data_IF_520416138683
#
_entry.id   IF_520416138683
#
_cell.length_a   1.000
_cell.length_b   1.000
_cell.length_c   1.000
_cell.angle_alpha   90.00
_cell.angle_beta   90.00
_cell.angle_gamma   90.00
#
_symmetry.space_group_name_H-M   'P 1'
#
loop_
_entity.id
_entity.type
_entity.pdbx_description
1 polymer ?
#
# COMPACT_ATOMS: atom_id res chain seq x y z
N UNK A 1 59.63 24.58 -34.00
CA UNK A 1 58.57 23.78 -33.53
C UNK A 1 58.02 24.30 -32.09
N UNK A 2 57.27 24.65 -31.33
CA UNK A 2 57.08 25.70 -29.85
C UNK A 2 56.59 24.79 -29.43
N UNK A 3 57.31 24.00 -28.66
CA UNK A 3 57.16 22.84 -27.27
C UNK A 3 55.91 23.46 -26.56
N UNK A 4 55.87 24.19 -25.94
CA UNK A 4 54.61 25.02 -25.53
C UNK A 4 53.27 24.70 -26.40
N UNK A 5 53.37 24.53 -27.58
CA UNK A 5 51.67 24.60 -27.83
C UNK A 5 50.98 23.08 -28.05
N UNK A 6 51.91 22.53 -28.01
CA UNK A 6 51.90 20.66 -27.84
C UNK A 6 51.44 20.48 -26.65
N UNK A 7 52.06 20.86 -25.10
CA UNK A 7 51.72 21.02 -24.17
C UNK A 7 50.56 21.47 -23.59
N UNK A 8 49.70 22.77 -24.11
CA UNK A 8 48.65 23.57 -24.10
C UNK A 8 47.44 22.30 -24.38
N UNK A 9 48.02 22.12 -25.70
CA UNK A 9 46.54 21.00 -26.65
C UNK A 9 46.36 20.12 -25.88
N UNK A 10 47.43 19.09 -25.30
CA UNK A 10 47.02 17.85 -24.08
C UNK A 10 46.72 17.93 -22.79
N UNK A 11 46.73 19.46 -22.20
CA UNK A 11 46.16 19.60 -20.67
C UNK A 11 44.56 20.03 -21.14
N UNK A 12 44.42 21.11 -22.58
CA UNK A 12 43.00 20.73 -22.72
C UNK A 12 42.17 19.55 -22.93
N UNK A 13 43.19 19.10 -23.24
CA UNK A 13 42.11 17.86 -23.94
C UNK A 13 41.74 16.31 -22.92
N UNK A 14 42.87 16.76 -21.43
CA UNK A 14 42.72 15.74 -20.18
C UNK A 14 41.64 16.59 -19.74
N UNK A 15 41.61 17.57 -19.38
CA UNK A 15 40.88 18.52 -18.94
C UNK A 15 39.09 18.11 -19.33
N UNK A 16 38.94 18.13 -20.82
CA UNK A 16 37.59 17.76 -21.50
C UNK A 16 37.31 16.40 -20.63
N UNK A 17 38.03 15.09 -20.89
CA UNK A 17 37.96 13.77 -20.59
C UNK A 17 37.53 13.93 -19.31
N UNK A 18 38.15 14.60 -18.38
CA UNK A 18 37.97 14.95 -16.86
C UNK A 18 36.33 15.49 -16.70
N UNK A 19 35.67 16.09 -17.74
CA UNK A 19 35.00 16.77 -17.20
C UNK A 19 33.62 15.86 -17.52
N UNK A 20 34.11 15.08 -19.21
CA UNK A 20 32.96 14.22 -19.23
C UNK A 20 32.95 12.64 -18.26
N UNK A 21 33.93 12.36 -17.76
CA UNK A 21 34.35 11.27 -17.19
C UNK A 21 33.07 11.72 -15.79
N UNK A 22 33.57 13.12 -14.89
CA UNK A 22 32.50 13.60 -13.77
C UNK A 22 31.11 13.68 -13.59
N UNK A 23 30.58 13.96 -15.34
CA UNK A 23 29.44 13.78 -15.74
C UNK A 23 28.82 12.62 -15.47
N UNK A 24 29.53 11.95 -16.38
CA UNK A 24 29.06 10.26 -16.09
C UNK A 24 28.87 9.62 -15.27
N UNK A 25 30.45 9.44 -14.33
CA UNK A 25 30.09 9.24 -13.07
C UNK A 25 28.85 9.77 -11.85
N UNK A 26 28.25 11.15 -12.22
CA UNK A 26 27.56 11.45 -11.68
C UNK A 26 25.99 10.85 -12.26
N UNK A 27 25.79 10.95 -13.56
CA UNK A 27 24.99 10.26 -13.93
C UNK A 27 24.71 8.47 -13.42
N UNK A 28 25.70 8.14 -13.79
CA UNK A 28 25.96 6.49 -13.08
C UNK A 28 25.38 6.37 -11.47
N UNK A 29 25.75 7.18 -10.67
CA UNK A 29 25.44 7.60 -9.30
C UNK A 29 23.95 7.77 -9.26
N UNK A 30 23.54 8.79 -9.95
CA UNK A 30 21.74 8.93 -9.92
C UNK A 30 21.14 7.52 -10.19
N UNK A 31 21.66 6.95 -11.68
CA UNK A 31 20.79 6.18 -11.99
C UNK A 31 20.58 5.09 -10.81
N UNK A 32 21.91 4.18 -10.22
CA UNK A 32 21.88 3.42 -9.76
C UNK A 32 21.08 3.51 -8.20
N UNK A 33 20.77 4.69 -7.62
CA UNK A 33 19.82 5.32 -6.59
C UNK A 33 18.82 4.91 -6.88
N UNK A 34 18.06 5.24 -8.18
CA UNK A 34 16.77 4.96 -8.67
C UNK A 34 17.00 3.50 -9.10
N UNK A 35 17.27 3.15 -9.65
CA UNK A 35 17.39 1.97 -9.86
C UNK A 35 17.18 0.65 -8.64
N UNK A 36 18.08 0.82 -7.53
CA UNK A 36 17.67 0.42 -6.11
C UNK A 36 16.78 0.07 -5.63
N UNK A 37 15.35 1.20 -5.71
CA UNK A 37 14.19 1.19 -5.05
C UNK A 37 13.11 0.73 -6.11
N UNK A 38 13.50 0.64 -7.66
CA UNK A 38 13.00 -0.54 -8.43
C UNK A 38 13.08 -1.74 -8.40
N UNK A 39 14.33 -2.09 -7.52
CA UNK A 39 14.39 -3.46 -7.80
C UNK A 39 14.14 -4.01 -6.36
N UNK A 40 13.60 -3.35 -5.56
CA UNK A 40 13.68 -4.32 -4.45
C UNK A 40 11.47 -4.28 -4.33
N UNK A 41 11.23 -3.47 -4.69
CA UNK A 41 9.62 -3.20 -5.17
C UNK A 41 9.64 -4.37 -6.15
N UNK A 42 10.24 -4.57 -7.51
CA UNK A 42 10.15 -5.63 -8.22
C UNK A 42 10.96 -7.48 -6.83
N UNK A 43 11.21 -7.35 -6.48
CA UNK A 43 11.78 -8.47 -6.13
C UNK A 43 10.53 -8.91 -5.26
N UNK A 44 9.70 -8.03 -4.19
CA UNK A 44 8.80 -8.62 -3.74
C UNK A 44 7.63 -8.91 -4.07
N UNK A 45 7.60 -8.09 -5.27
CA UNK A 45 6.44 -8.35 -6.17
C UNK A 45 6.35 -10.03 -6.72
N UNK A 46 7.62 -10.27 -7.25
CA UNK A 46 7.93 -11.10 -8.47
C UNK A 46 7.83 -12.66 -7.66
N UNK A 47 8.42 -12.23 -5.54
CA UNK A 47 8.07 -13.25 -4.76
C UNK A 47 6.87 -13.54 -4.48
N UNK A 48 6.02 -12.54 -4.65
CA UNK A 48 4.35 -12.71 -4.21
C UNK A 48 3.79 -13.45 -5.56
N UNK A 49 3.90 -12.87 -6.37
CA UNK A 49 3.50 -13.67 -8.01
C UNK A 49 4.00 -15.18 -8.03
N UNK A 50 5.34 -15.07 -7.91
CA UNK A 50 5.76 -16.82 -7.76
C UNK A 50 5.21 -17.43 -6.96
N UNK A 51 4.91 -16.74 -5.44
CA UNK A 51 4.13 -17.70 -4.83
C UNK A 51 2.50 -18.07 -5.23
N UNK A 52 2.25 -17.27 -5.42
CA UNK A 52 0.39 -16.77 -5.89
C UNK A 52 0.24 -18.15 -6.77
N UNK A 53 1.47 -17.93 -8.13
CA UNK A 53 1.25 -19.35 -8.87
C UNK A 53 1.73 -20.20 -9.08
N UNK A 54 2.53 -21.07 -7.76
CA UNK A 54 3.10 -22.43 -7.34
C UNK A 54 1.62 -22.65 -6.54
N UNK A 55 0.97 -21.69 -5.49
CA UNK A 55 -0.33 -21.68 -4.95
C UNK A 55 -0.97 -22.78 -5.73
N UNK A 56 -1.35 -21.93 -6.93
CA UNK A 56 -2.62 -22.32 -7.72
C UNK A 56 -1.71 -23.29 -8.70
N UNK A 57 -0.80 -23.66 -9.14
CA UNK A 57 -0.36 -25.05 -10.01
C UNK A 57 -0.23 -26.33 -8.70
N UNK A 58 0.36 -26.32 -7.53
CA UNK A 58 0.81 -27.61 -6.51
C UNK A 58 -0.54 -27.91 -5.93
N UNK A 59 -1.42 -26.42 -5.33
CA UNK A 59 -2.46 -26.52 -4.26
C UNK A 59 -2.33 -26.75 -2.99
N UNK A 60 -0.56 -26.69 -3.06
CA UNK A 60 -0.10 -27.18 -1.60
C UNK A 60 0.39 -25.38 -1.27
N UNK A 61 0.37 -25.30 -0.41
CA UNK A 61 0.87 -23.49 0.56
C UNK A 61 2.17 -24.61 1.06
N UNK A 62 3.02 -24.75 -0.10
CA UNK A 62 4.45 -24.98 0.49
C UNK A 62 4.76 -23.22 0.56
N UNK A 63 5.27 -22.98 2.07
CA UNK A 63 5.42 -21.56 1.76
C UNK A 63 7.07 -21.21 1.35
N UNK A 64 7.22 -20.26 0.14
CA UNK A 64 8.34 -19.93 -0.29
C UNK A 64 8.28 -18.59 0.67
N UNK A 65 9.58 -18.49 1.08
CA UNK A 65 9.61 -17.30 1.94
C UNK A 65 9.56 -15.95 1.27
N UNK A 66 8.01 -15.41 1.48
CA UNK A 66 7.46 -14.37 0.83
C UNK A 66 8.77 -12.94 1.22
N UNK A 67 9.45 -12.81 0.37
CA UNK A 67 10.73 -11.78 0.97
C UNK A 67 10.54 -10.33 0.33
N UNK A 68 9.62 -9.59 1.24
CA UNK A 68 8.72 -8.26 1.10
C UNK A 68 9.28 -7.54 2.64
N UNK A 69 10.30 -6.97 2.50
CA UNK A 69 10.65 -6.27 4.18
C UNK A 69 9.76 -5.06 3.97
N UNK A 70 9.48 -4.90 5.29
CA UNK A 70 9.01 -3.45 5.58
C UNK A 70 9.89 -2.33 5.55
N UNK A 71 9.57 -1.53 4.69
CA UNK A 71 9.79 -0.12 4.49
C UNK A 71 9.73 1.03 5.82
N UNK A 72 10.45 1.42 5.93
CA UNK A 72 10.48 2.90 6.59
C UNK A 72 10.45 4.21 6.30
N UNK A 73 9.88 5.36 6.40
CA UNK A 73 10.39 6.29 5.75
C UNK A 73 9.54 7.59 7.22
N UNK A 74 10.54 8.86 6.94
CA UNK A 74 10.52 9.62 7.87
C UNK A 74 10.26 10.81 6.72
N UNK A 75 8.82 11.28 6.56
CA UNK A 75 8.57 12.33 5.92
C UNK A 75 9.26 13.59 6.39
N UNK A 76 10.13 14.49 5.88
CA UNK A 76 10.54 15.71 6.00
C UNK A 76 9.47 16.44 6.33
N UNK A 77 9.73 18.04 6.57
CA UNK A 77 8.43 19.34 6.60
C UNK A 77 8.20 19.98 5.61
N UNK A 78 7.40 18.65 4.97
CA UNK A 78 6.41 19.12 4.30
C UNK A 78 5.27 19.71 3.81
N UNK A 79 4.67 20.01 3.34
CA UNK A 79 3.03 20.60 3.13
C UNK A 79 2.15 19.93 3.08
N UNK A 80 1.10 19.81 3.84
CA UNK A 80 0.06 18.45 3.63
C UNK A 80 -0.50 17.97 2.47
N UNK A 81 -0.13 18.48 1.22
CA UNK A 81 -0.47 18.03 0.10
C UNK A 81 0.70 16.82 -0.70
N UNK A 82 2.29 17.14 -0.36
CA UNK A 82 3.33 15.95 -0.69
C UNK A 82 3.01 15.32 0.66
N UNK A 83 2.43 15.51 1.98
CA UNK A 83 2.29 14.04 2.54
C UNK A 83 1.13 13.20 1.99
N UNK A 84 0.26 14.03 2.01
CA UNK A 84 -1.18 13.28 1.35
C UNK A 84 -0.49 12.41 -0.05
N UNK A 85 -0.15 12.55 -0.94
CA UNK A 85 0.29 12.20 -1.94
C UNK A 85 1.45 10.94 -1.50
N UNK A 86 2.67 10.74 -0.53
CA UNK A 86 3.40 9.61 -0.25
C UNK A 86 2.81 9.09 0.15
N UNK A 87 1.70 9.37 1.38
CA UNK A 87 0.35 7.80 2.07
C UNK A 87 -0.24 7.50 1.12
N UNK A 88 -1.03 8.39 -0.07
CA UNK A 88 -1.34 7.92 -1.37
C UNK A 88 -0.34 6.83 -2.13
N UNK A 89 0.55 7.09 -2.28
CA UNK A 89 1.72 6.57 -3.17
C UNK A 89 1.70 5.23 -2.45
N UNK A 90 2.43 5.29 -1.58
CA UNK A 90 2.37 3.78 -0.15
C UNK A 90 1.10 2.78 -0.32
N UNK A 91 0.06 3.47 -0.39
CA UNK A 91 -1.30 2.66 -0.75
C UNK A 91 -1.31 2.08 -2.04
N UNK A 92 -1.33 2.97 -2.81
CA UNK A 92 -1.42 2.31 -3.66
C UNK A 92 -0.04 1.40 -4.71
N UNK A 93 1.50 1.65 -4.10
CA UNK A 93 2.56 0.67 -3.94
C UNK A 93 2.13 -0.60 -3.10
N UNK A 94 2.01 -0.53 -2.04
CA UNK A 94 1.47 -1.93 -1.64
C UNK A 94 -0.12 -2.78 -2.05
N UNK A 95 -0.40 -1.94 -2.46
CA UNK A 95 -2.15 -3.12 -3.15
C UNK A 95 -1.23 -3.36 -4.40
N UNK A 96 -0.75 -2.69 -5.26
CA UNK A 96 0.14 -3.03 -6.34
C UNK A 96 0.79 -4.09 -6.37
N UNK A 97 1.48 -4.19 -5.30
CA UNK A 97 2.38 -5.11 -5.23
C UNK A 97 1.77 -6.74 -4.74
N UNK A 98 1.28 -6.85 -3.76
CA UNK A 98 0.36 -7.74 -3.52
C UNK A 98 -1.07 -8.37 -4.63
N UNK A 99 -0.38 -7.82 -5.54
CA UNK A 99 -1.50 -8.24 -6.94
C UNK A 99 -3.28 -7.40 -7.47
N UNK A 100 -3.54 -6.62 -6.43
CA UNK A 100 -4.45 -5.80 -6.59
C UNK A 100 -5.87 -6.89 -6.36
N UNK A 101 -5.63 -7.71 -4.80
CA UNK A 101 -6.50 -8.92 -4.56
C UNK A 101 -6.95 -9.77 -5.80
N UNK A 102 -6.18 -9.76 -6.72
CA UNK A 102 -6.63 -10.89 -7.68
C UNK A 102 -6.07 -12.17 -7.64
N UNK A 103 -4.58 -12.14 -6.65
CA UNK A 103 -3.88 -12.66 -6.84
C UNK A 103 -4.63 -13.86 -5.15
N UNK A 104 -5.00 -15.10 -5.90
CA UNK A 104 -4.92 -16.19 -4.21
C UNK A 104 -3.52 -16.25 -3.50
N UNK A 105 -3.35 -16.01 -2.84
CA UNK A 105 -2.15 -16.02 -1.83
C UNK A 105 -2.21 -16.49 -0.58
N UNK A 106 -2.85 -17.21 -0.24
CA UNK A 106 -3.60 -18.75 1.14
C UNK A 106 -4.10 -19.42 0.70
N UNK A 107 -3.75 -20.95 1.08
CA UNK A 107 -4.77 -21.76 0.47
C UNK A 107 -5.48 -22.19 2.10
N UNK A 108 -5.17 -21.88 3.52
CA UNK A 108 -5.78 -21.78 4.88
C UNK A 108 -6.45 -20.79 5.20
N UNK A 109 -7.55 -21.15 5.63
CA UNK A 109 -8.55 -19.83 6.15
C UNK A 109 -7.65 -19.29 7.05
N UNK A 110 -7.85 -18.30 7.13
CA UNK A 110 -7.06 -16.94 8.29
C UNK A 110 -7.16 -15.60 7.71
N UNK A 111 -6.27 -15.05 8.78
CA UNK A 111 -6.00 -13.58 8.84
C UNK A 111 -4.32 -13.04 8.83
N UNK A 112 -4.19 -12.59 7.37
CA UNK A 112 -2.71 -12.65 7.09
C UNK A 112 -2.92 -10.87 6.78
N UNK A 113 -1.56 -10.15 7.54
CA UNK A 113 -1.28 -9.24 7.33
C UNK A 113 -0.17 -8.94 6.64
N UNK A 114 0.36 -7.95 6.47
CA UNK A 114 1.61 -7.44 6.32
C UNK A 114 2.03 -6.09 6.02
N UNK A 115 2.31 -5.34 6.37
CA UNK A 115 3.44 -4.40 7.08
C UNK A 115 4.37 -3.55 5.67
N UNK A 116 3.48 -2.90 4.98
CA UNK A 116 4.02 -2.69 3.39
C UNK A 116 5.13 -1.52 4.21
N UNK A 117 4.91 -0.51 4.90
CA UNK A 117 5.73 0.56 5.15
C UNK A 117 4.95 1.02 6.33
N UNK A 118 6.20 1.65 6.99
CA UNK A 118 5.58 2.76 8.37
C UNK A 118 6.26 4.09 7.82
N UNK A 119 5.74 5.06 8.30
CA UNK A 119 5.44 6.78 7.54
C UNK A 119 5.37 7.07 9.24
N UNK A 120 6.65 7.66 9.35
CA UNK A 120 6.99 8.67 10.77
C UNK A 120 6.92 10.28 9.82
N UNK A 121 6.57 11.14 11.09
CA UNK A 121 6.85 12.31 10.33
C UNK A 121 8.19 13.67 11.16
N UNK A 122 8.59 14.29 10.64
CA UNK A 122 9.91 15.11 11.81
C UNK A 122 8.89 16.19 12.07
N UNK A 123 8.02 16.75 11.40
CA UNK A 123 6.68 17.81 12.06
C UNK A 123 5.93 16.94 12.77
N UNK A 124 5.88 16.56 14.16
CA UNK A 124 5.06 16.11 15.23
C UNK A 124 3.55 17.24 15.42
N UNK A 125 3.95 18.23 15.24
CA UNK A 125 2.33 18.96 15.81
C UNK A 125 1.35 19.39 14.45
N UNK A 126 1.78 18.62 13.46
CA UNK A 126 0.39 18.92 12.31
C UNK A 126 -0.67 18.42 12.44
N UNK A 127 -1.92 18.19 12.13
CA UNK A 127 -2.97 17.70 11.59
C UNK A 127 -2.95 17.79 10.10
N UNK A 128 -3.31 16.36 9.57
CA UNK A 128 -3.68 16.40 8.16
C UNK A 128 -5.00 16.22 7.98
N UNK A 129 -5.69 16.72 7.11
CA UNK A 129 -6.87 16.66 6.68
C UNK A 129 -6.81 16.49 5.33
N UNK A 130 -8.08 15.81 4.48
CA UNK A 130 -8.69 15.41 3.42
C UNK A 130 -7.72 14.60 3.08
N UNK A 131 -7.37 13.56 3.59
CA UNK A 131 -6.53 12.58 2.51
C UNK A 131 -8.20 11.86 1.77
N UNK A 132 -8.72 11.15 2.57
CA UNK A 132 -9.73 10.41 1.61
C UNK A 132 -10.44 11.52 0.40
N UNK A 133 -10.58 12.23 0.24
CA UNK A 133 -10.96 13.08 -0.55
C UNK A 133 -9.62 13.27 -1.42
N UNK A 134 -8.28 13.57 -0.84
CA UNK A 134 -7.41 13.25 -2.18
C UNK A 134 -6.90 12.22 -2.59
N UNK A 135 -7.44 10.67 -2.08
CA UNK A 135 -7.41 9.65 -3.12
C UNK A 135 -8.65 9.20 -3.94
N UNK A 136 -10.16 9.96 -3.30
CA UNK A 136 -11.47 9.96 -4.19
C UNK A 136 -11.13 10.95 -5.61
N UNK A 137 -10.18 12.35 -5.45
CA UNK A 137 -10.08 13.44 -6.78
C UNK A 137 -8.79 13.39 -6.99
N UNK A 138 -7.88 12.43 -7.03
CA UNK A 138 -6.49 12.96 -7.36
C UNK A 138 -6.10 11.38 -7.91
N UNK A 139 -5.65 11.67 -9.58
CA UNK A 139 -5.10 10.57 -10.64
C UNK A 139 -3.98 10.35 -9.82
N UNK A 140 -3.56 8.78 -10.38
CA UNK A 140 -2.85 8.05 -9.45
C UNK A 140 -1.44 8.06 -10.48
N UNK A 141 -1.56 9.13 -11.63
CA UNK A 141 -0.28 9.60 -12.54
C UNK A 141 -0.90 10.09 -13.68
N UNK A 142 0.20 11.23 -13.99
CA UNK A 142 -0.49 12.08 -15.14
C UNK A 142 -1.63 12.18 -16.42
N UNK A 143 -1.41 10.41 -16.86
CA UNK A 143 -1.67 10.32 -18.02
C UNK A 143 -2.58 9.26 -17.67
N UNK A 144 -2.98 8.93 -16.64
CA UNK A 144 -4.46 7.91 -16.37
C UNK A 144 -5.42 8.95 -15.44
N UNK A 145 -6.46 8.96 -16.06
CA UNK A 145 -7.76 9.33 -15.38
C UNK A 145 -8.29 8.54 -14.24
N UNK A 146 -7.31 7.68 -13.80
CA UNK A 146 -7.53 6.00 -12.57
C UNK A 146 -7.18 7.39 -11.78
N UNK A 147 -7.95 7.44 -10.59
CA UNK A 147 -8.07 7.93 -9.28
C UNK A 147 -7.36 7.30 -8.32
N UNK A 148 -6.95 7.36 -7.22
CA UNK A 148 -5.99 6.44 -6.55
C UNK A 148 -7.30 5.76 -5.71
N UNK A 149 -8.66 6.16 -5.30
CA UNK A 149 -9.59 5.69 -4.89
C UNK A 149 -10.10 4.10 -5.56
N UNK A 150 -9.81 4.62 -6.82
CA UNK A 150 -10.36 4.31 -8.32
C UNK A 150 -9.29 2.58 -8.13
N UNK A 151 -7.95 2.89 -7.93
CA UNK A 151 -6.99 2.17 -8.25
C UNK A 151 -6.96 0.80 -6.83
N UNK A 152 -7.51 1.44 -5.87
CA UNK A 152 -7.28 0.82 -4.44
C UNK A 152 -8.99 -0.15 -4.19
N UNK A 153 -9.43 0.25 -4.68
CA UNK A 153 -11.40 -0.57 -4.82
C UNK A 153 -10.82 -1.79 -5.44
N UNK A 154 -10.38 -2.19 -6.31
CA UNK A 154 -10.13 -3.26 -6.94
C UNK A 154 -11.04 -4.07 -7.53
N UNK A 155 -11.66 -5.38 -7.73
CA UNK A 155 -12.22 -5.67 -8.33
C UNK A 155 -13.57 -6.82 -7.39
N UNK A 156 -14.68 -6.13 -7.42
CA UNK A 156 -15.29 -7.01 -6.92
C UNK A 156 -16.16 -8.06 -7.37
N UNK A 157 -16.10 -9.65 -7.09
CA UNK A 157 -16.36 -10.53 -8.24
C UNK A 157 -18.39 -10.49 -8.44
N UNK A 158 -18.61 -11.57 -8.93
CA UNK A 158 -19.91 -11.15 -9.68
C UNK A 158 -20.78 -12.08 -7.95
N UNK A 159 -20.58 -12.51 -7.14
CA UNK A 159 -20.93 -13.97 -6.07
C UNK A 159 -20.40 -12.57 -5.03
N UNK A 160 -20.13 -11.37 -4.38
CA UNK A 160 -19.80 -10.55 -4.17
C UNK A 160 -21.08 -10.43 -3.16
N UNK A 161 -21.25 -10.72 -1.68
CA UNK A 161 -22.34 -10.44 -0.91
C UNK A 161 -22.43 -8.59 -0.68
N UNK A 162 -23.23 -8.10 -1.23
CA UNK A 162 -23.71 -6.79 -1.71
C UNK A 162 -23.85 -6.17 -0.34
N UNK A 163 -24.74 -6.99 0.74
CA UNK A 163 -24.14 -6.80 2.65
C UNK A 163 -23.08 -6.23 2.63
N UNK A 164 -22.06 -7.23 2.22
CA UNK A 164 -20.54 -7.11 3.06
C UNK A 164 -20.30 -5.71 2.17
N UNK A 165 -20.31 -5.64 1.05
CA UNK A 165 -19.79 -4.31 0.29
C UNK A 165 -20.28 -3.05 1.04
N UNK A 166 -21.75 -3.22 1.06
CA UNK A 166 -22.26 -1.96 1.83
C UNK A 166 -21.64 -1.61 3.19
N UNK A 167 -21.49 -2.47 4.32
CA UNK A 167 -21.03 -2.35 5.89
C UNK A 167 -19.42 -1.68 5.35
N UNK A 168 -18.49 -2.54 4.45
CA UNK A 168 -17.44 -1.52 4.05
C UNK A 168 -17.18 -0.57 3.83
N UNK A 169 -18.43 0.33 2.87
CA UNK A 169 -18.78 1.36 2.08
C UNK A 169 -19.50 2.28 3.84
N UNK A 170 -20.15 1.93 4.82
CA UNK A 170 -20.82 2.82 5.35
C UNK A 170 -19.86 3.00 6.35
N UNK A 171 -19.06 2.34 6.81
CA UNK A 171 -17.99 2.27 8.23
C UNK A 171 -16.72 3.15 7.30
N UNK A 172 -17.06 4.57 7.75
CA UNK A 172 -16.88 5.90 7.16
C UNK A 172 -14.86 5.96 7.76
N UNK A 173 -14.08 6.81 6.94
CA UNK A 173 -13.09 6.66 7.58
C UNK A 173 -12.74 7.94 8.42
N UNK A 174 -11.65 7.78 9.28
CA UNK A 174 -11.15 9.16 10.04
C UNK A 174 -10.47 9.93 9.91
N UNK A 175 -10.55 11.03 8.66
CA UNK A 175 -9.80 12.01 7.57
C UNK A 175 -8.95 12.72 8.54
N UNK A 176 -8.49 12.53 10.08
CA UNK A 176 -7.79 13.60 10.69
C UNK A 176 -6.06 12.70 11.13
N UNK A 177 -5.38 13.22 10.29
CA UNK A 177 -3.67 12.46 10.84
C UNK A 177 -3.19 12.92 11.87
N UNK A 178 -2.64 12.52 12.65
CA UNK A 178 -2.02 12.86 13.65
C UNK A 178 -0.47 12.72 13.37
N UNK A 179 0.37 14.12 12.88
CA UNK A 179 1.50 13.43 12.72
C UNK A 179 2.51 13.57 14.31
N UNK A 180 1.53 13.43 15.19
CA UNK A 180 2.84 13.28 16.33
C UNK A 180 2.84 11.65 16.49
N UNK A 181 2.18 11.10 15.70
CA UNK A 181 2.17 9.55 15.63
C UNK A 181 2.62 8.99 14.22
N UNK A 182 3.34 7.60 14.09
CA UNK A 182 4.01 7.01 12.93
C UNK A 182 2.52 6.27 12.83
N UNK A 183 2.55 6.13 11.51
CA UNK A 183 1.45 5.01 10.61
C UNK A 183 1.77 4.07 9.99
N UNK A 184 1.11 2.92 9.67
CA UNK A 184 1.52 1.66 9.18
C UNK A 184 0.54 1.75 7.70
N UNK A 185 1.03 1.38 6.27
CA UNK A 185 0.16 0.79 5.42
C UNK A 185 0.96 -0.46 5.21
N UNK A 186 -0.52 -1.20 5.16
CA UNK A 186 -0.66 -2.85 5.68
C UNK A 186 -1.92 -3.28 4.08
N UNK A 187 -0.90 -4.50 4.11
CA UNK A 187 -2.01 -5.43 3.33
C UNK A 187 -2.73 -6.21 4.26
N UNK A 188 -3.48 -6.39 3.94
CA UNK A 188 -4.29 -7.08 4.30
C UNK A 188 -4.81 -8.51 3.55
N UNK A 189 -5.28 -9.68 4.11
CA UNK A 189 -5.81 -10.34 3.25
C UNK A 189 -6.70 -11.55 4.50
N UNK A 190 -7.97 -11.99 3.82
CA UNK A 190 -9.10 -12.49 4.99
C UNK A 190 -9.24 -13.68 3.97
N UNK A 191 -9.17 -15.00 4.62
CA UNK A 191 -9.61 -16.04 3.66
C UNK A 191 -10.55 -16.84 4.49
N UNK A 192 -12.07 -17.30 3.99
CA UNK A 192 -13.06 -17.79 4.52
C UNK A 192 -13.65 -17.24 5.50
N UNK A 193 -14.97 -17.75 5.74
CA UNK A 193 -15.69 -16.98 6.38
C UNK A 193 -15.46 -16.26 8.18
N UNK A 194 -14.92 -17.38 8.39
CA UNK A 194 -14.18 -16.86 10.06
C UNK A 194 -12.94 -16.57 9.92
N UNK A 195 -12.18 -16.47 8.64
CA UNK A 195 -11.24 -15.03 8.58
C UNK A 195 -11.94 -13.74 8.23
N UNK A 196 -12.97 -13.59 7.50
CA UNK A 196 -13.34 -12.57 7.24
C UNK A 196 -14.18 -11.78 8.10
N UNK A 197 -14.88 -12.67 8.88
CA UNK A 197 -15.67 -12.11 9.82
C UNK A 197 -14.77 -11.26 11.13
N UNK A 198 -13.86 -12.16 11.18
CA UNK A 198 -12.62 -12.20 12.59
C UNK A 198 -11.75 -10.40 12.16
N UNK A 199 -11.85 -10.30 10.98
CA UNK A 199 -11.13 -9.28 10.70
C UNK A 199 -12.13 -8.05 10.94
N UNK A 200 -13.61 -8.27 10.24
CA UNK A 200 -14.70 -6.91 9.98
C UNK A 200 -14.97 -6.46 11.83
N UNK A 201 -14.88 -8.10 12.85
CA UNK A 201 -15.15 -7.81 13.97
C UNK A 201 -14.18 -7.35 14.97
N UNK A 202 -13.31 -7.47 14.33
CA UNK A 202 -11.43 -6.71 14.60
C UNK A 202 -11.55 -4.95 14.50
N UNK A 203 -11.99 -4.86 13.01
CA UNK A 203 -12.43 -3.19 12.78
C UNK A 203 -13.47 -2.61 13.46
N UNK A 204 -14.56 -3.26 13.74
CA UNK A 204 -15.44 -2.85 15.03
C UNK A 204 -14.63 -2.63 16.09
N UNK A 205 -13.83 -3.46 16.79
CA UNK A 205 -13.15 -3.32 18.09
C UNK A 205 -12.35 -1.98 17.76
N UNK A 206 -11.90 -1.61 16.72
CA UNK A 206 -11.07 -0.39 16.68
C UNK A 206 -12.07 0.56 16.71
N UNK A 207 -13.23 1.10 16.54
CA UNK A 207 -13.77 1.83 17.26
C UNK A 207 -14.34 2.19 15.41
N UNK A 208 -14.25 1.42 14.48
CA UNK A 208 -14.59 1.73 13.16
C UNK A 208 -16.11 1.26 12.85
N UNK A 209 -16.60 0.29 14.05
CA UNK A 209 -18.10 -0.05 14.31
C UNK A 209 -19.27 1.24 14.94
N UNK A 210 -20.01 0.92 14.47
CA UNK A 210 -21.00 2.56 14.89
C UNK A 210 -21.64 2.30 16.50
N UNK A 211 -20.78 1.42 17.50
CA UNK A 211 -21.59 1.03 18.64
C UNK A 211 -21.40 1.93 19.80
N UNK A 212 -20.25 2.66 19.43
CA UNK A 212 -19.77 3.48 20.63
C UNK A 212 -19.23 4.86 20.23
N UNK A 213 -20.34 5.42 19.87
CA UNK A 213 -20.45 7.22 19.58
C UNK A 213 -19.69 7.58 18.18
N UNK A 214 -18.93 7.17 17.52
CA UNK A 214 -18.33 7.58 16.24
C UNK A 214 -19.15 7.65 14.62
N UNK A 215 -19.69 8.74 14.12
CA UNK A 215 -19.68 9.07 13.22
C UNK A 215 -19.96 8.29 11.90
N UNK A 216 -21.29 8.13 11.34
CA UNK A 216 -21.69 7.45 9.84
C UNK A 216 -20.92 8.04 8.78
N UNK A 217 -19.97 8.44 8.71
CA UNK A 217 -19.79 8.98 6.94
C UNK A 217 -19.62 8.51 6.31
N UNK A 218 -20.38 7.05 5.55
CA UNK A 218 -20.14 6.24 4.16
C UNK A 218 -19.31 6.84 3.41
N UNK A 219 -18.52 5.94 2.54
CA UNK A 219 -17.72 5.91 1.58
C UNK A 219 -18.06 5.57 0.60
N UNK A 220 -19.06 6.44 0.02
CA UNK A 220 -19.93 5.67 -1.04
C UNK A 220 -18.77 5.06 -2.16
N UNK A 221 -17.86 3.90 -2.27
CA UNK A 221 -17.20 3.38 -3.33
C UNK A 221 -18.13 2.85 -4.36
N UNK A 222 -17.67 3.69 -5.38
CA UNK A 222 -18.19 3.64 -6.69
C UNK A 222 -18.24 2.52 -7.45
N UNK A 223 -19.31 1.71 -7.27
CA UNK A 223 -19.84 0.53 -8.57
C UNK A 223 -19.64 1.42 -9.93
N UNK A 224 -18.96 1.09 -10.76
CA UNK A 224 -18.91 1.63 -11.88
C UNK A 224 -19.35 2.19 -12.30
N UNK A 225 -21.14 2.34 -12.43
CA UNK A 225 -22.15 3.28 -12.55
C UNK A 225 -21.54 4.29 -12.10
N UNK A 226 -21.08 5.67 -12.22
CA UNK A 226 -20.59 6.58 -11.10
C UNK A 226 -22.05 7.10 -10.66
N UNK A 227 -22.28 6.88 -9.27
CA UNK A 227 -22.74 8.26 -8.26
C UNK A 227 -21.61 8.73 -7.61
N UNK A 228 -21.36 10.40 -8.05
CA UNK A 228 -21.25 11.25 -7.16
C UNK A 228 -21.49 11.53 -6.14
N UNK A 229 -21.27 11.79 -4.28
CA UNK A 229 -21.77 12.46 -3.48
C UNK A 229 -20.99 12.37 -2.74
N UNK A 230 -21.25 13.79 -2.07
CA UNK A 230 -20.20 14.80 -0.78
C UNK A 230 -19.94 14.15 -0.01
N UNK A 231 -18.85 14.18 0.79
CA UNK A 231 -17.91 14.13 1.83
C UNK A 231 -18.46 15.27 2.95
N UNK A 232 -19.04 15.15 4.24
CA UNK A 232 -19.47 15.85 5.12
C UNK A 232 -18.41 15.82 6.35
N UNK A 233 -17.47 16.41 6.48
CA UNK A 233 -15.91 16.02 7.57
C UNK A 233 -16.60 16.60 8.40
N UNK A 234 -16.23 15.58 9.67
CA UNK A 234 -16.63 15.77 11.23
C UNK A 234 -15.33 15.03 11.69
N UNK A 235 -15.01 16.14 12.74
CA UNK A 235 -13.72 15.56 14.00
C UNK A 235 -13.99 15.64 15.21
N UNK A 236 -13.31 13.54 14.86
CA UNK A 236 -13.27 13.36 16.24
C UNK A 236 -11.91 12.29 16.40
N UNK A 237 -11.68 12.67 17.45
CA UNK A 237 -9.88 11.63 17.82
C UNK A 237 -9.97 10.40 18.25
N UNK A 238 -10.37 9.24 17.28
CA UNK A 238 -10.50 8.20 17.09
C UNK A 238 -9.16 8.13 16.22
N UNK A 239 -8.14 6.92 16.33
CA UNK A 239 -7.29 6.69 15.46
C UNK A 239 -8.13 6.99 13.85
N UNK A 240 -6.76 7.18 12.95
CA UNK A 240 -7.42 7.43 11.75
C UNK A 240 -6.96 5.93 10.84
N UNK A 241 -7.48 5.53 10.34
CA UNK A 241 -7.65 4.15 9.76
C UNK A 241 -8.28 4.74 8.48
N UNK A 242 -7.91 4.76 6.91
CA UNK A 242 -8.40 4.49 5.62
C UNK A 242 -8.10 3.26 5.03
N UNK A 243 -9.15 2.50 4.87
CA UNK A 243 -9.54 1.18 4.16
C UNK A 243 -9.60 1.62 2.76
N UNK A 244 -8.99 0.85 1.65
CA UNK A 244 -9.32 1.02 0.10
C UNK A 244 -8.62 -0.57 -0.13
N UNK A 245 -9.86 -1.89 -0.72
CA UNK A 245 -9.32 -2.40 -0.98
C UNK A 245 -10.75 -2.71 -1.79
N UNK A 246 -10.58 -4.39 -2.34
CA UNK A 246 -11.44 -5.08 -3.22
C UNK A 246 -12.02 -6.19 -2.16
N UNK A 247 -13.40 -6.40 -2.08
CA UNK A 247 -14.48 -7.80 -1.82
C UNK A 247 -14.15 -8.74 -2.88
N UNK A 248 -13.32 -9.75 -2.68
CA UNK A 248 -13.76 -10.91 -3.99
C UNK A 248 -14.11 -12.38 -3.20
N UNK A 249 -15.67 -12.25 -3.28
CA UNK A 249 -15.95 -13.55 -3.19
C UNK A 249 -16.25 -14.45 -4.56
N UNK A 250 -14.63 -15.52 -4.76
CA UNK A 250 -14.30 -15.92 -5.75
C UNK A 250 -15.95 -16.58 -6.47
N UNK A 251 -15.53 -15.92 -7.74
CA UNK A 251 -16.73 -16.63 -8.55
C UNK A 251 -15.45 -16.27 -10.20
N UNK A 252 -14.70 -17.08 -9.95
CA UNK A 252 -13.64 -17.19 -11.15
C UNK A 252 -14.41 -17.80 -12.77
N UNK A 253 -14.00 -17.33 -14.02
CA UNK A 253 -14.07 -17.75 -15.03
C UNK A 253 -12.83 -17.56 -15.76
N UNK A 254 -12.75 -19.14 -15.31
CA UNK A 254 -12.74 -20.31 -16.66
C UNK A 254 -12.01 -21.25 -15.61
N UNK A 255 -12.26 -22.55 -15.66
CA UNK A 255 -12.03 -24.19 -15.45
C UNK A 255 -12.37 -24.89 -14.08
N UNK A 256 -13.68 -25.13 -14.11
CA UNK A 256 -13.25 -26.51 -12.82
C UNK A 256 -12.41 -26.38 -11.85
N UNK A 257 -13.35 -25.83 -10.14
CA UNK A 257 -13.36 -26.83 -9.32
C UNK A 257 -14.87 -26.09 -8.70
N UNK A 258 -15.25 -27.37 -8.49
CA UNK A 258 -16.35 -26.54 -7.42
C UNK A 258 -16.15 -26.36 -6.00
N UNK A 259 -16.50 -25.34 -5.43
CA UNK A 259 -16.39 -25.09 -4.04
C UNK A 259 -17.31 -24.02 -3.46
N UNK A 260 -18.49 -24.25 -2.59
CA UNK A 260 -18.76 -23.49 -1.92
C UNK A 260 -18.00 -22.57 -0.94
N UNK A 261 -17.17 -22.47 -0.29
CA UNK A 261 -16.28 -21.75 0.54
C UNK A 261 -14.96 -21.05 -0.08
N UNK A 262 -14.83 -20.22 -1.38
CA UNK A 262 -13.52 -19.42 -1.93
C UNK A 262 -13.77 -18.18 -1.41
N UNK A 263 -14.44 -17.77 -0.46
CA UNK A 263 -14.39 -16.05 0.22
C UNK A 263 -13.53 -15.53 0.46
N UNK A 264 -12.71 -14.68 -0.25
CA UNK A 264 -11.53 -14.26 0.86
C UNK A 264 -11.52 -12.53 0.16
N UNK A 265 -11.33 -11.29 1.03
CA UNK A 265 -11.16 -10.38 0.77
C UNK A 265 -9.61 -10.00 1.24
N UNK A 266 -9.29 -8.48 0.39
CA UNK A 266 -7.83 -7.73 0.01
C UNK A 266 -7.85 -6.11 0.42
N UNK A 267 -7.17 -6.17 1.00
CA UNK A 267 -7.29 -4.80 1.33
C UNK A 267 -6.21 -4.08 1.36
N UNK A 268 -6.25 -2.65 1.06
CA UNK A 268 -4.26 -1.92 1.61
C UNK A 268 -5.58 -0.86 3.04
N UNK A 269 -5.07 -1.20 4.02
CA UNK A 269 -4.82 -0.07 5.53
C UNK A 269 -3.96 0.77 5.75
N UNK A 270 -4.23 2.12 6.23
CA UNK A 270 -3.41 3.09 6.45
C UNK A 270 -3.69 3.41 8.02
N UNK A 271 -3.16 3.03 9.36
CA UNK A 271 -3.49 2.68 10.20
C UNK A 271 -2.18 3.42 11.59
N UNK A 272 -3.02 3.73 12.50
CA UNK A 272 -1.50 3.82 13.62
C UNK A 272 -0.39 2.92 13.56
N UNK A 273 0.81 3.23 13.67
CA UNK A 273 1.30 2.02 14.38
C UNK A 273 1.66 2.17 15.43
N UNK A 274 1.24 1.25 16.39
CA UNK A 274 1.74 0.79 17.50
C UNK A 274 1.11 -0.39 17.59
N UNK A 275 1.65 -0.92 19.08
CA UNK A 275 1.15 -2.63 19.25
C UNK A 275 -0.39 -2.94 19.93
N UNK A 276 -0.76 -1.99 20.16
CA UNK A 276 -2.25 -2.07 21.02
C UNK A 276 -3.07 -2.09 19.18
N UNK A 277 -3.33 -1.08 18.43
CA UNK A 277 -3.72 -1.05 17.13
C UNK A 277 -3.37 -2.29 16.21
N UNK A 278 -2.19 -2.95 16.27
CA UNK A 278 -1.95 -4.05 15.01
C UNK A 278 -2.07 -5.31 16.08
N UNK A 279 -2.26 -5.20 17.36
CA UNK A 279 -2.84 -6.44 18.13
C UNK A 279 -4.35 -6.06 18.04
N UNK A 280 -5.31 -5.54 17.72
CA UNK A 280 -6.31 -5.01 17.77
C UNK A 280 -7.13 -5.52 15.99
N UNK A 281 -6.02 -5.51 15.33
CA UNK A 281 -6.10 -6.10 14.09
C UNK A 281 -6.56 -7.63 13.79
N UNK A 282 -6.03 -8.25 14.93
CA UNK A 282 -5.90 -9.95 14.69
C UNK A 282 -4.81 -10.21 14.04
N UNK A 283 -3.99 -10.11 13.33
CA UNK A 283 -3.14 -11.12 12.27
C UNK A 283 -2.45 -11.60 13.16
N UNK A 284 -3.19 -13.03 12.39
CA UNK A 284 -2.55 -14.34 12.94
C UNK A 284 -1.32 -14.90 12.06
N UNK A 285 -0.98 -14.44 10.94
CA UNK A 285 0.14 -14.77 10.10
C UNK A 285 0.79 -13.63 9.75
N UNK A 286 1.97 -13.67 10.00
CA UNK A 286 2.67 -12.73 8.66
C UNK A 286 3.59 -13.61 7.90
N UNK A 287 3.39 -13.92 6.68
CA UNK A 287 3.99 -14.71 6.07
C UNK A 287 5.12 -14.09 5.66
N UNK A 288 5.69 -13.19 6.18
CA UNK A 288 7.07 -12.42 5.09
C UNK A 288 7.81 -12.02 6.74
N UNK A 289 9.17 -11.95 6.57
CA UNK A 289 10.20 -11.62 7.49
C UNK A 289 9.81 -10.10 7.08
N UNK A 290 9.47 -9.49 8.93
CA UNK A 290 9.86 -8.02 9.01
C UNK A 290 10.75 -7.84 9.73
N UNK A 291 11.81 -7.97 9.39
CA UNK A 291 12.91 -7.45 9.37
C UNK A 291 13.37 -6.09 9.46
N UNK A 292 13.76 -5.12 10.03
CA UNK A 292 14.05 -3.86 9.96
C UNK A 292 15.56 -3.38 9.49
N UNK A 293 15.33 -3.74 8.21
CA UNK A 293 16.69 -3.27 7.22
C UNK A 293 17.31 -2.01 8.01
N UNK A 294 18.06 -2.55 9.04
CA UNK A 294 19.33 -1.57 9.32
C UNK A 294 19.89 -0.83 8.43
N UNK A 295 19.28 0.51 8.00
CA UNK A 295 20.15 1.11 6.71
C UNK A 295 21.50 1.34 7.53
N UNK A 296 22.61 0.92 6.95
CA UNK A 296 23.60 0.92 7.27
C UNK A 296 24.53 1.75 6.47
N UNK A 297 24.17 3.07 6.40
CA UNK A 297 24.47 4.27 5.79
C UNK A 297 24.14 5.28 6.30
N UNK A 298 25.14 5.41 7.93
CA UNK A 298 25.65 6.78 7.84
C UNK A 298 26.89 7.20 7.28
#
# INVERSE_FOLDING_TARGET
MNKKAIVFDKLMTAVLIIIVLAVFIFFLVKIKIHALKIVEDSECKASIISHATLLRVTGEDTTPDIHCPTKYYTLPKESNEEIKHYIADSLKTCWGTWGKGELQLFNQQGYYCHVCSVIDFDDKTKKIQGLNNYLINTPTDKDTPLTYMDYLTGYASEKADPALIQEVQEKGFSDTIHTSKPYAVMFVYAKGKTGVKAFLDGMDALGLGTTGGGITTGLALGSAAGIGLAAAGVASGGAAIVIAGAVTAAGGVIGYITADDTHWIALTLFTEYNAETLKSIGCEIAPAKQDRKTDETG
#
